data_IF_476554092954
#
_entry.id   IF_476554092954
#
_cell.length_a   1.000
_cell.length_b   1.000
_cell.length_c   1.000
_cell.angle_alpha   90.00
_cell.angle_beta   90.00
_cell.angle_gamma   90.00
#
_symmetry.space_group_name_H-M   'P 1'
#
loop_
_entity.id
_entity.type
_entity.pdbx_description
1 polymer ?
#
# COMPACT_ATOMS: atom_id res chain seq x y z
N UNK A 1 -10.27 8.94 -7.55
CA UNK A 1 -10.64 7.42 -8.14
C UNK A 1 -8.94 6.72 -7.54
N UNK A 2 -8.94 5.83 -7.11
CA UNK A 2 -7.82 5.32 -6.21
C UNK A 2 -7.29 4.30 -7.06
N UNK A 3 -5.97 4.40 -7.75
CA UNK A 3 -5.62 3.35 -8.75
C UNK A 3 -4.42 2.08 -6.99
N UNK A 4 -4.36 1.03 -7.95
CA UNK A 4 -3.40 -0.03 -7.26
C UNK A 4 -2.85 -0.64 -7.81
N UNK A 5 -1.87 -1.09 -7.41
CA UNK A 5 -0.72 -2.56 -7.47
C UNK A 5 -1.16 -3.75 -8.43
N UNK A 6 -1.18 -4.33 -9.11
CA UNK A 6 -1.44 -5.56 -9.36
C UNK A 6 -1.71 -6.61 -8.18
N UNK A 7 -0.77 -6.48 -7.17
CA UNK A 7 -0.56 -7.49 -5.97
C UNK A 7 -1.25 -6.74 -4.66
N UNK A 8 -2.09 -5.74 -4.98
CA UNK A 8 -2.60 -4.75 -3.89
C UNK A 8 -1.76 -4.24 -2.63
N UNK A 9 -0.53 -4.16 -2.99
CA UNK A 9 0.40 -3.73 -2.01
C UNK A 9 -0.11 -2.12 -1.59
N UNK A 10 0.33 -1.43 -3.35
CA UNK A 10 0.46 0.02 -2.97
C UNK A 10 -0.80 0.54 -4.11
N UNK A 11 -1.49 1.24 -2.93
CA UNK A 11 -2.44 2.23 -3.08
C UNK A 11 -2.30 3.34 -3.15
N UNK A 12 -2.53 3.88 -4.79
CA UNK A 12 -2.63 5.31 -5.10
C UNK A 12 -3.79 6.16 -4.71
N UNK A 13 -3.72 7.06 -4.23
CA UNK A 13 -4.81 8.32 -4.92
C UNK A 13 -4.84 9.68 -4.65
N UNK A 14 -5.26 10.61 -4.70
CA UNK A 14 -5.18 12.26 -4.95
C UNK A 14 -5.61 12.44 -3.73
N UNK A 15 -5.51 13.01 -2.60
CA UNK A 15 -5.61 13.68 -1.51
C UNK A 15 -5.81 15.05 -2.04
N UNK A 16 -7.29 15.40 -1.23
CA UNK A 16 -7.66 17.24 -0.97
C UNK A 16 -6.62 17.20 0.32
N UNK A 17 -5.99 18.57 0.39
CA UNK A 17 -5.50 19.20 1.59
C UNK A 17 -6.12 20.38 1.82
N UNK A 18 -5.82 20.49 2.82
CA UNK A 18 -6.72 21.72 3.51
C UNK A 18 -5.60 23.16 4.02
N UNK A 19 -6.42 23.76 4.76
CA UNK A 19 -5.49 25.33 4.66
C UNK A 19 -4.67 25.04 6.20
N UNK A 20 -4.69 24.09 7.03
CA UNK A 20 -4.38 23.62 8.03
C UNK A 20 -3.21 22.25 8.15
N UNK A 21 -2.95 22.04 6.42
CA UNK A 21 -2.46 21.04 5.93
C UNK A 21 -2.87 19.68 6.28
N UNK A 22 -3.57 19.52 6.81
CA UNK A 22 -4.83 18.10 6.89
C UNK A 22 -5.05 17.74 5.74
N UNK A 23 -5.54 16.51 5.15
CA UNK A 23 -5.71 16.05 4.02
C UNK A 23 -6.21 14.61 4.28
N UNK A 24 -6.78 14.68 3.03
CA UNK A 24 -7.76 13.00 3.01
C UNK A 24 -8.45 13.06 1.82
N UNK A 25 -8.95 11.54 1.42
CA UNK A 25 -9.28 11.03 0.14
C UNK A 25 -10.62 12.00 -0.42
N UNK A 26 -10.78 12.00 -1.30
CA UNK A 26 -11.57 13.28 -1.80
C UNK A 26 -13.19 12.55 -1.92
N UNK A 27 -14.09 13.58 -1.96
CA UNK A 27 -15.59 13.36 -1.65
C UNK A 27 -16.22 11.99 -1.59
N UNK A 28 -16.58 11.31 -0.28
CA UNK A 28 -16.67 10.04 -0.30
C UNK A 28 -18.41 10.32 -0.19
N UNK A 29 -18.77 11.09 -0.40
CA UNK A 29 -20.57 11.20 -0.61
C UNK A 29 -20.63 12.88 -1.05
N UNK A 30 -22.17 13.03 -1.11
CA UNK A 30 -22.57 14.45 -1.83
C UNK A 30 -22.53 15.31 -0.38
N UNK A 31 -21.73 14.91 0.89
CA UNK A 31 -21.14 15.96 1.65
C UNK A 31 -19.96 16.58 2.00
N UNK A 32 -19.10 16.66 0.90
CA UNK A 32 -18.13 17.31 0.76
C UNK A 32 -16.99 16.83 0.89
N UNK A 33 -15.50 17.16 0.86
CA UNK A 33 -14.78 16.39 1.18
C UNK A 33 -14.71 16.06 2.76
N UNK A 34 -13.43 14.77 2.92
CA UNK A 34 -13.27 14.53 4.51
C UNK A 34 -11.50 14.99 4.72
N UNK A 35 -10.99 15.36 6.06
CA UNK A 35 -9.71 15.30 6.74
C UNK A 35 -10.01 13.97 7.16
N UNK A 36 -9.21 12.73 7.07
CA UNK A 36 -8.96 11.32 7.05
C UNK A 36 -7.40 11.48 7.79
N UNK A 37 -6.61 12.35 7.70
CA UNK A 37 -5.35 12.65 7.93
C UNK A 37 -4.74 13.67 9.02
N UNK A 38 -3.69 13.96 9.45
CA UNK A 38 -2.77 15.30 9.73
C UNK A 38 -2.15 15.49 9.03
N UNK A 39 -1.30 16.48 9.14
CA UNK A 39 -0.32 17.02 8.40
C UNK A 39 1.38 16.61 8.55
N UNK A 40 1.42 15.49 9.45
CA UNK A 40 2.36 14.65 9.73
C UNK A 40 1.98 13.30 9.05
N UNK A 41 1.16 13.30 8.43
CA UNK A 41 0.50 11.74 7.92
C UNK A 41 -0.18 10.66 8.68
N UNK A 42 -0.41 11.32 10.46
CA UNK A 42 -1.02 10.47 11.54
C UNK A 42 -2.17 10.71 10.45
N UNK A 43 -2.51 9.08 10.94
CA UNK A 43 -4.58 8.90 9.92
C UNK A 43 -5.17 9.11 11.25
N UNK A 44 -6.41 10.03 11.18
CA UNK A 44 -7.34 10.17 12.18
C UNK A 44 -8.10 8.58 12.53
N UNK A 45 -8.47 7.97 13.80
CA UNK A 45 -9.37 7.23 13.93
C UNK A 45 -11.04 7.72 13.43
N UNK A 46 -11.61 7.01 13.02
CA UNK A 46 -13.09 6.91 12.12
C UNK A 46 -13.75 7.78 12.71
N UNK A 47 -13.82 8.50 14.09
CA UNK A 47 -14.84 8.90 15.07
C UNK A 47 -14.23 10.36 15.28
N UNK A 48 -12.58 10.83 14.52
CA UNK A 48 -12.20 11.85 14.42
C UNK A 48 -12.36 12.28 13.56
N UNK A 49 -13.02 11.94 12.29
CA UNK A 49 -12.80 12.37 10.69
C UNK A 49 -13.42 13.55 10.99
N UNK A 50 -12.54 14.70 9.71
CA UNK A 50 -13.55 15.90 10.03
C UNK A 50 -14.59 16.15 8.37
N UNK A 51 -15.29 16.37 8.59
CA UNK A 51 -16.31 16.88 6.68
C UNK A 51 -16.13 18.62 7.09
N UNK A 52 -15.39 18.65 6.00
CA UNK A 52 -14.70 19.79 5.05
C UNK A 52 -15.64 20.27 4.24
N UNK A 53 -15.77 21.64 3.76
CA UNK A 53 -16.46 21.72 2.58
C UNK A 53 -15.25 22.14 1.43
N UNK A 54 -15.48 22.79 0.19
CA UNK A 54 -14.60 22.68 -1.10
C UNK A 54 -14.08 23.92 -0.79
N UNK A 55 -14.58 25.02 0.17
CA UNK A 55 -13.80 26.28 0.07
C UNK A 55 -12.53 25.66 0.65
N UNK A 56 -12.85 25.35 1.79
CA UNK A 56 -11.32 24.98 2.79
C UNK A 56 -10.41 23.88 1.63
N UNK A 57 -10.61 23.60 0.70
CA UNK A 57 -9.27 23.03 -0.05
C UNK A 57 -8.24 23.83 -0.94
N UNK A 58 -7.17 23.65 -0.47
CA UNK A 58 -6.24 24.41 -1.10
C UNK A 58 -5.34 23.75 -2.12
N UNK A 59 -5.61 22.62 -1.97
CA UNK A 59 -4.88 21.90 -3.49
C UNK A 59 -4.93 19.97 -3.08
N UNK A 60 -4.37 19.82 -3.88
CA UNK A 60 -4.16 18.27 -3.90
C UNK A 60 -2.46 17.99 -3.68
N UNK A 61 -2.54 16.36 -3.52
CA UNK A 61 -1.45 15.58 -3.45
C UNK A 61 -1.81 14.07 -3.81
N UNK A 62 -1.51 13.81 -4.28
CA UNK A 62 -0.75 12.02 -4.49
C UNK A 62 -0.27 11.23 -3.18
N UNK A 63 -0.56 10.70 -2.99
CA UNK A 63 -0.58 9.51 -1.70
C UNK A 63 -0.55 8.29 -2.35
N UNK A 64 0.69 7.52 -1.79
CA UNK A 64 0.43 5.86 -1.67
C UNK A 64 0.22 5.49 -0.06
N UNK A 65 -0.27 4.76 0.03
CA UNK A 65 -0.89 3.47 1.13
C UNK A 65 -0.19 2.19 0.72
N UNK A 66 0.37 1.45 1.67
CA UNK A 66 1.21 0.01 1.86
C UNK A 66 0.43 -0.45 3.22
N UNK A 67 -0.58 -1.27 2.87
CA UNK A 67 -0.84 -1.97 4.25
C UNK A 67 -1.79 -1.28 5.22
N UNK A 68 -2.21 -0.05 4.69
CA UNK A 68 -3.18 0.71 5.07
C UNK A 68 -2.46 2.27 5.89
N UNK A 69 -1.08 1.96 5.75
CA UNK A 69 -0.48 3.16 6.03
C UNK A 69 0.26 4.18 4.96
N UNK A 70 0.33 5.24 5.21
CA UNK A 70 0.97 6.28 4.23
C UNK A 70 2.50 5.69 4.08
N UNK A 71 3.27 5.27 2.88
CA UNK A 71 4.08 4.87 2.59
C UNK A 71 4.87 5.95 1.58
N UNK A 72 3.80 6.84 0.90
CA UNK A 72 4.92 7.63 0.32
C UNK A 72 3.54 9.01 -0.02
N UNK A 73 4.14 10.24 -0.28
CA UNK A 73 3.48 11.03 -0.48
C UNK A 73 4.43 11.98 -1.75
N UNK A 74 3.81 12.56 -2.75
CA UNK A 74 3.84 13.41 -3.74
C UNK A 74 3.87 14.80 -3.46
N UNK A 75 4.00 15.64 -4.27
CA UNK A 75 3.91 17.13 -4.72
C UNK A 75 2.59 17.91 -4.17
N UNK A 76 3.01 18.70 -3.90
CA UNK A 76 2.04 20.09 -3.71
C UNK A 76 1.06 20.36 -4.88
N UNK A 77 -0.24 20.26 -5.36
CA UNK A 77 -0.93 20.75 -6.47
C UNK A 77 -1.59 21.87 -5.98
N UNK A 78 -1.51 23.04 -6.06
CA UNK A 78 -1.80 24.17 -5.81
C UNK A 78 -3.61 24.26 -6.58
N UNK A 79 -4.53 24.32 -5.85
CA UNK A 79 -6.43 24.80 -5.87
C UNK A 79 -5.90 26.28 -6.76
N UNK A 80 -6.34 26.80 -7.93
CA UNK A 80 -7.13 28.01 -7.81
C UNK A 80 -8.05 28.01 -8.56
N UNK A 81 -8.66 29.64 -8.40
CA UNK A 81 -10.01 29.89 -8.82
C UNK A 81 -10.17 30.49 -9.57
N UNK A 82 -9.38 30.95 -10.53
CA UNK A 82 -9.53 31.78 -11.74
C UNK A 82 -9.11 31.08 -13.13
N UNK A 83 -9.84 30.12 -13.99
CA UNK A 83 -9.11 29.71 -15.14
C UNK A 83 -7.91 29.87 -15.91
N UNK A 84 -7.82 31.38 -16.42
CA UNK A 84 -6.25 31.58 -16.28
C UNK A 84 -5.19 31.48 -15.67
N UNK A 85 -5.18 30.80 -14.57
CA UNK A 85 -4.15 30.79 -13.51
C UNK A 85 -3.78 29.45 -13.26
N UNK A 86 -4.78 28.32 -14.37
CA UNK A 86 -4.68 27.38 -14.53
C UNK A 86 -3.43 26.57 -15.26
N UNK A 87 -2.22 25.87 -14.84
CA UNK A 87 -0.94 26.14 -15.27
C UNK A 87 -0.21 24.54 -14.84
N UNK A 88 -0.31 23.25 -15.39
CA UNK A 88 -0.32 22.12 -14.60
C UNK A 88 0.97 21.74 -15.02
N UNK A 89 1.71 22.41 -15.59
CA UNK A 89 3.39 22.52 -15.71
C UNK A 89 4.26 23.40 -14.22
N UNK A 90 3.29 23.90 -13.53
CA UNK A 90 3.73 25.22 -12.36
C UNK A 90 2.95 24.16 -11.06
N UNK A 91 1.90 22.55 -11.49
CA UNK A 91 1.05 22.30 -10.32
C UNK A 91 0.23 23.20 -9.66
N UNK A 92 -0.37 23.84 -11.10
CA UNK A 92 -1.68 24.77 -10.46
C UNK A 92 -2.78 24.09 -11.57
N UNK A 93 -4.00 24.00 -10.36
CA UNK A 93 -4.62 23.36 -11.06
C UNK A 93 -6.28 24.12 -11.00
N UNK A 94 -6.87 24.65 -11.76
CA UNK A 94 -8.52 25.78 -11.42
C UNK A 94 -9.31 24.41 -11.02
N UNK A 95 -10.20 24.37 -10.24
CA UNK A 95 -11.15 24.01 -10.05
C UNK A 95 -12.16 25.16 -8.76
N UNK A 96 -13.21 25.04 -9.24
CA UNK A 96 -14.31 25.94 -8.97
C UNK A 96 -15.13 25.37 -7.72
N UNK A 97 -14.64 24.07 -7.24
CA UNK A 97 -15.78 23.27 -6.60
C UNK A 97 -15.05 22.28 -5.63
N UNK A 98 -13.65 22.73 -6.53
CA UNK A 98 -12.47 21.41 -5.93
C UNK A 98 -12.73 20.09 -6.22
N UNK A 99 -13.13 20.05 -7.21
CA UNK A 99 -13.50 18.64 -8.27
C UNK A 99 -11.79 18.64 -8.92
N UNK A 100 -11.75 17.41 -8.64
CA UNK A 100 -10.57 17.27 -9.92
C UNK A 100 -11.23 16.40 -11.45
N UNK A 101 -10.97 16.86 -12.75
CA UNK A 101 -11.43 16.41 -14.01
C UNK A 101 -10.36 15.09 -13.45
N UNK A 102 -10.60 14.02 -14.61
CA UNK A 102 -10.28 12.76 -14.90
C UNK A 102 -8.77 12.96 -15.58
N UNK A 103 -8.72 14.14 -16.19
CA UNK A 103 -7.20 14.44 -16.62
C UNK A 103 -6.08 14.97 -15.57
N UNK A 104 -6.74 15.82 -14.64
CA UNK A 104 -6.27 15.84 -13.56
C UNK A 104 -5.52 15.33 -12.50
N UNK A 105 -6.56 14.95 -12.04
CA UNK A 105 -6.26 13.46 -11.22
C UNK A 105 -5.11 12.10 -11.80
N UNK A 106 -5.40 11.88 -13.43
CA UNK A 106 -4.61 10.79 -13.78
C UNK A 106 -3.36 12.07 -14.07
N UNK A 107 -2.72 13.02 -14.33
CA UNK A 107 -1.73 14.02 -14.33
C UNK A 107 -1.20 13.84 -13.35
N UNK A 108 -1.58 13.82 -11.84
CA UNK A 108 -1.31 13.75 -10.31
C UNK A 108 -0.96 12.48 -10.13
N UNK A 109 -1.59 11.11 -10.60
CA UNK A 109 -1.39 10.13 -10.29
C UNK A 109 -0.13 9.50 -11.31
N UNK A 110 0.58 10.18 -12.16
CA UNK A 110 1.85 9.60 -12.68
C UNK A 110 2.80 9.87 -11.91
N UNK A 111 2.79 10.77 -10.71
CA UNK A 111 3.76 10.67 -9.67
C UNK A 111 3.82 9.72 -8.91
N UNK A 112 2.62 8.98 -8.73
CA UNK A 112 2.06 7.51 -8.26
C UNK A 112 3.19 6.68 -8.68
N UNK A 113 2.81 6.65 -9.83
CA UNK A 113 3.14 5.50 -11.12
C UNK A 113 4.76 5.89 -10.74
N UNK A 114 5.46 6.67 -11.27
CA UNK A 114 6.95 6.79 -11.40
C UNK A 114 6.92 6.10 -9.34
N UNK A 115 6.58 6.90 -8.28
CA UNK A 115 7.24 6.06 -7.15
C UNK A 115 6.92 4.80 -7.29
N UNK A 116 6.16 3.78 -7.54
CA UNK A 116 5.82 2.36 -7.51
C UNK A 116 6.23 1.64 -9.00
N UNK A 117 6.93 2.24 -9.80
CA UNK A 117 7.76 1.41 -10.89
C UNK A 117 8.66 0.30 -10.57
N UNK A 118 9.83 1.07 -9.44
CA UNK A 118 10.68 0.86 -8.95
C UNK A 118 10.34 -0.97 -8.01
N UNK A 119 8.61 -0.71 -7.45
CA UNK A 119 8.38 -1.73 -6.38
C UNK A 119 7.36 -2.78 -7.46
N UNK A 120 6.78 -2.54 -8.56
CA UNK A 120 6.68 -3.21 -9.36
C UNK A 120 6.78 -4.99 -9.47
N UNK A 121 8.55 -4.58 -10.04
CA UNK A 121 9.31 -5.67 -10.30
C UNK A 121 9.30 -6.44 -9.03
N UNK A 122 8.91 -6.04 -7.13
CA UNK A 122 9.19 -6.98 -6.24
C UNK A 122 7.82 -7.71 -5.58
N UNK A 123 6.86 -7.53 -6.65
CA UNK A 123 5.62 -8.14 -6.50
C UNK A 123 5.82 -9.96 -6.76
N UNK A 124 6.37 -9.78 -7.61
CA UNK A 124 7.12 -11.36 -8.23
C UNK A 124 8.19 -12.47 -7.17
N UNK A 125 8.67 -11.45 -6.98
CA UNK A 125 9.86 -11.96 -5.67
C UNK A 125 9.10 -12.17 -4.39
N UNK A 126 8.03 -11.19 -3.93
CA UNK A 126 7.61 -11.98 -2.68
C UNK A 126 6.36 -12.65 -2.78
N UNK A 127 5.80 -13.14 -4.45
CA UNK A 127 4.88 -14.27 -4.39
C UNK A 127 5.50 -15.58 -3.76
N UNK A 128 6.94 -15.46 -4.89
CA UNK A 128 7.62 -16.42 -4.69
C UNK A 128 8.51 -16.65 -3.49
N UNK A 129 8.36 -15.99 -2.69
CA UNK A 129 8.94 -16.02 -1.29
C UNK A 129 7.74 -16.80 -0.08
N UNK A 130 6.45 -16.17 -0.92
CA UNK A 130 5.47 -16.68 -0.11
C UNK A 130 5.00 -18.40 -0.37
N UNK A 131 5.34 -18.95 -1.42
CA UNK A 131 5.73 -20.26 -2.07
C UNK A 131 6.47 -21.04 -1.59
N UNK A 132 8.02 -20.59 -1.38
CA UNK A 132 8.46 -20.87 -0.85
C UNK A 132 8.39 -21.45 0.73
N UNK A 133 7.70 -20.24 1.71
CA UNK A 133 7.43 -20.03 2.84
C UNK A 133 6.44 -21.35 3.26
N UNK A 134 5.49 -21.07 2.27
CA UNK A 134 4.87 -22.44 2.34
C UNK A 134 4.78 -23.62 2.49
N UNK A 135 5.85 -24.52 1.06
CA UNK A 135 6.13 -25.26 0.45
C UNK A 135 7.17 -25.68 2.05
N UNK A 136 7.91 -24.40 2.33
CA UNK A 136 8.72 -24.99 3.81
C UNK A 136 7.80 -25.63 4.93
N UNK A 137 6.72 -24.44 5.37
CA UNK A 137 5.58 -25.05 6.09
C UNK A 137 4.97 -26.42 6.43
N UNK A 138 4.55 -27.24 4.58
CA UNK A 138 4.32 -28.45 4.56
C UNK A 138 4.99 -28.89 4.50
N UNK A 139 6.54 -28.70 4.37
CA UNK A 139 7.75 -30.02 4.59
C UNK A 139 7.61 -30.41 5.81
N UNK A 140 7.60 -29.13 6.78
CA UNK A 140 7.34 -29.69 8.01
C UNK A 140 6.33 -30.42 8.70
N UNK A 141 5.61 -29.69 8.34
CA UNK A 141 4.12 -30.53 8.36
C UNK A 141 4.80 -32.07 8.23
N UNK A 142 4.66 -32.36 7.23
CA UNK A 142 4.87 -33.41 6.88
C UNK A 142 5.77 -34.20 7.42
N UNK A 143 6.98 -33.99 8.16
CA UNK A 143 8.24 -34.46 8.80
C UNK A 143 7.26 -34.59 10.12
N UNK A 144 6.49 -33.77 11.02
CA UNK A 144 6.02 -33.97 12.14
C UNK A 144 5.08 -35.12 11.87
N UNK A 145 4.26 -35.50 10.95
CA UNK A 145 3.53 -36.42 10.83
C UNK A 145 4.09 -37.99 10.52
N UNK A 146 5.37 -37.95 9.81
CA UNK A 146 5.93 -39.25 9.95
C UNK A 146 6.37 -39.27 10.98
N UNK A 147 7.13 -37.99 11.68
CA UNK A 147 8.04 -38.89 13.32
C UNK A 147 6.63 -39.07 13.99
N UNK A 148 5.49 -38.80 13.81
CA UNK A 148 4.13 -39.43 14.80
C UNK A 148 4.01 -40.74 14.70
N UNK A 149 4.05 -40.97 13.16
CA UNK A 149 4.11 -42.36 12.77
C UNK A 149 5.16 -43.69 13.22
N UNK A 150 5.91 -43.19 13.93
CA UNK A 150 7.93 -43.47 14.06
C UNK A 150 8.54 -43.53 12.64
N UNK A 151 8.99 -42.44 11.77
CA UNK A 151 9.80 -42.84 10.48
C UNK A 151 11.10 -42.26 11.60
N UNK A 152 12.09 -42.86 11.38
CA UNK A 152 13.53 -42.65 11.85
C UNK A 152 13.98 -41.31 11.21
N UNK A 153 14.86 -40.32 11.81
CA UNK A 153 15.33 -39.60 11.44
C UNK A 153 16.32 -39.55 10.05
N UNK A 154 16.67 -40.57 9.94
CA UNK A 154 17.24 -41.33 8.68
C UNK A 154 16.25 -41.29 7.43
N UNK A 155 15.35 -42.45 7.52
CA UNK A 155 14.45 -42.28 6.59
C UNK A 155 13.96 -41.15 5.94
N UNK A 156 13.88 -40.19 6.97
CA UNK A 156 13.24 -38.69 7.06
C UNK A 156 14.50 -38.02 6.08
N UNK A 157 15.50 -38.29 6.29
CA UNK A 157 16.80 -37.07 6.02
C UNK A 157 16.70 -37.66 4.54
N UNK A 158 17.02 -38.84 4.17
CA UNK A 158 16.93 -39.97 3.02
C UNK A 158 15.54 -39.34 1.88
N UNK A 159 14.68 -39.24 2.47
CA UNK A 159 13.28 -38.78 1.87
C UNK A 159 13.59 -37.13 1.19
N UNK A 160 14.08 -36.57 2.00
CA UNK A 160 14.72 -34.92 1.77
C UNK A 160 15.75 -34.77 0.76
N UNK A 161 16.31 -35.74 0.62
CA UNK A 161 17.47 -35.72 -0.26
C UNK A 161 18.80 -34.88 0.88
N UNK A 162 18.93 -34.83 2.25
CA UNK A 162 19.66 -35.03 3.16
C UNK A 162 20.20 -35.99 4.24
N UNK A 163 21.00 -35.79 4.96
CA UNK A 163 21.67 -36.65 5.63
C UNK A 163 20.98 -36.70 6.83
N UNK A 164 20.57 -37.61 8.12
CA UNK A 164 20.23 -37.94 9.04
C UNK A 164 20.13 -36.74 10.42
N UNK A 165 21.68 -36.80 10.14
CA UNK A 165 22.38 -35.16 11.12
C UNK A 165 21.70 -33.86 10.55
N UNK A 166 21.96 -33.41 9.54
CA UNK A 166 20.68 -32.38 8.73
C UNK A 166 19.54 -32.60 9.53
N UNK A 167 18.73 -33.45 8.98
CA UNK A 167 17.54 -33.74 9.40
C UNK A 167 17.14 -33.21 10.65
N UNK A 168 17.84 -34.11 11.53
CA UNK A 168 17.59 -33.54 13.12
C UNK A 168 18.04 -32.18 13.77
N UNK A 169 18.88 -31.87 12.60
CA UNK A 169 19.29 -30.20 13.69
C UNK A 169 18.20 -29.14 12.80
N UNK A 170 17.73 -29.67 11.66
CA UNK A 170 16.87 -28.78 11.54
C UNK A 170 15.64 -29.17 12.02
N UNK A 171 14.94 -30.29 11.96
CA UNK A 171 13.24 -30.40 12.46
C UNK A 171 12.99 -30.26 13.81
N UNK A 172 14.43 -30.83 14.82
CA UNK A 172 14.09 -32.09 16.26
C UNK A 172 13.84 -31.04 17.09
N UNK A 173 13.98 -29.68 16.96
CA UNK A 173 13.54 -28.33 17.70
C UNK A 173 12.59 -27.61 16.90
N UNK A 174 11.89 -28.05 15.96
CA UNK A 174 10.96 -27.35 15.28
C UNK A 174 9.65 -27.87 15.36
N UNK A 175 9.43 -29.34 15.74
CA UNK A 175 8.54 -30.49 15.75
C UNK A 175 8.15 -30.92 17.28
N UNK A 176 8.78 -30.96 18.17
CA UNK A 176 9.67 -31.26 19.07
C UNK A 176 8.09 -31.18 20.46
#
# INVERSE_FOLDING_TARGET
MSRMTDDGQHEGYVACVFADGMYGGGHWSSSGPVATNRADGTALPWTEWQRRTDAEVTGWRPICEHGGRECWRGQFWTRVTAPGEHDPAQRRIYSADSMLTDENEDLMLREWEAHIAPLRGTADVRHAAAEVAEAEARLTAAVAAARKQGATWEAIGRAAGMTRQSAHERWARVIA
#
